data_IF_521233183969
#
_entry.id   IF_521233183969
#
_cell.length_a   1.000
_cell.length_b   1.000
_cell.length_c   1.000
_cell.angle_alpha   90.00
_cell.angle_beta   90.00
_cell.angle_gamma   90.00
#
_symmetry.space_group_name_H-M   'P 1'
#
loop_
_entity.id
_entity.type
_entity.pdbx_description
1 polymer ?
#
# COMPACT_ATOMS: atom_id res chain seq x y z
N UNK A 1 1.03 21.05 12.65
CA UNK A 1 0.92 19.72 12.50
C UNK A 1 2.25 19.31 12.52
N UNK A 2 2.68 17.96 13.81
CA UNK A 2 3.77 17.53 13.56
C UNK A 2 3.34 16.00 13.20
N UNK A 3 4.39 15.14 13.18
CA UNK A 3 4.02 13.72 13.00
C UNK A 3 3.69 13.43 14.29
N UNK A 4 4.34 13.65 15.76
CA UNK A 4 3.93 13.78 16.80
C UNK A 4 2.27 13.31 17.28
N UNK A 5 1.83 14.33 16.43
CA UNK A 5 0.66 15.23 16.67
C UNK A 5 -0.52 13.64 15.85
N UNK A 6 -0.06 12.97 15.46
CA UNK A 6 -0.77 12.38 14.49
C UNK A 6 -0.35 10.92 14.53
N UNK A 7 0.88 10.37 14.71
CA UNK A 7 1.56 8.90 14.80
C UNK A 7 0.34 7.65 15.95
N UNK A 8 -0.80 8.89 16.69
CA UNK A 8 -1.20 7.81 18.09
C UNK A 8 -2.61 7.51 16.96
N UNK A 9 -3.24 8.09 15.89
CA UNK A 9 -4.48 7.89 15.60
C UNK A 9 -4.50 6.40 14.66
N UNK A 10 -3.30 6.11 14.40
CA UNK A 10 -3.57 4.97 13.36
C UNK A 10 -2.34 3.73 13.77
N UNK A 11 -1.93 3.95 15.41
CA UNK A 11 -1.07 3.12 15.57
C UNK A 11 -1.40 2.69 17.06
N UNK A 12 -1.41 1.19 17.23
CA UNK A 12 -1.52 0.15 16.12
C UNK A 12 -2.69 0.26 15.18
N UNK A 13 -2.39 -0.77 14.17
CA UNK A 13 -3.74 -0.71 13.77
C UNK A 13 -4.77 -1.54 13.60
N UNK A 14 -5.49 -1.13 13.93
CA UNK A 14 -7.09 -1.96 15.07
C UNK A 14 -8.07 -2.43 13.25
N UNK A 15 -8.36 -3.65 13.40
CA UNK A 15 -9.27 -4.21 13.34
C UNK A 15 -10.53 -3.22 12.56
N UNK A 16 -11.65 -3.05 11.78
CA UNK A 16 -12.48 -2.25 11.01
C UNK A 16 -13.73 -3.13 11.99
N UNK A 17 -13.76 -4.13 12.19
CA UNK A 17 -15.20 -5.31 12.21
C UNK A 17 -15.74 -5.57 11.56
N UNK A 18 -15.85 -5.38 9.84
CA UNK A 18 -16.17 -5.81 8.91
C UNK A 18 -15.69 -6.60 8.01
N UNK A 19 -16.35 -6.74 6.47
CA UNK A 19 -15.94 -7.21 5.85
C UNK A 19 -14.62 -6.70 4.90
N UNK A 20 -13.45 -7.14 4.37
CA UNK A 20 -12.77 -5.99 3.97
C UNK A 20 -11.94 -7.28 3.09
N UNK A 21 -12.18 -6.06 1.80
CA UNK A 21 -10.97 -6.69 0.47
C UNK A 21 -9.94 -5.40 0.43
N UNK A 22 -8.68 -6.22 0.51
CA UNK A 22 -7.20 -5.64 0.25
C UNK A 22 -7.20 -5.66 -0.77
N UNK A 23 -6.94 -4.78 -1.51
CA UNK A 23 -6.63 -4.77 -3.33
C UNK A 23 -5.61 -3.72 -3.24
N UNK A 24 -4.37 -4.12 -3.89
CA UNK A 24 -3.05 -3.30 -4.26
C UNK A 24 -1.74 -4.22 -5.41
N UNK A 25 -1.54 -3.47 -6.10
CA UNK A 25 -0.32 -3.60 -7.00
C UNK A 25 0.80 -4.40 -6.25
N UNK A 26 1.50 -5.10 -6.94
CA UNK A 26 2.22 -5.51 -7.12
C UNK A 26 3.30 -5.76 -7.68
N UNK A 27 4.72 -5.97 -7.68
CA UNK A 27 6.13 -6.21 -8.76
C UNK A 27 6.48 -5.30 -9.67
N UNK A 28 5.99 -3.94 -9.29
CA UNK A 28 6.38 -2.55 -9.99
C UNK A 28 7.41 -2.78 -8.72
N UNK A 29 8.75 -1.54 -9.65
CA UNK A 29 9.75 -1.28 -8.85
C UNK A 29 9.46 0.34 -8.32
N UNK A 30 9.41 0.11 -7.05
CA UNK A 30 9.00 1.27 -6.00
C UNK A 30 10.44 1.85 -5.23
N UNK A 31 10.59 2.95 -5.20
CA UNK A 31 11.38 3.74 -4.10
C UNK A 31 11.37 2.76 -3.30
N UNK A 32 12.68 1.94 -2.29
CA UNK A 32 12.47 1.20 -1.20
C UNK A 32 13.45 2.32 0.04
N UNK A 33 14.31 2.91 -0.75
CA UNK A 33 15.63 3.89 -0.16
C UNK A 33 15.86 4.60 -0.74
N UNK A 34 16.23 5.99 -0.10
CA UNK A 34 16.86 6.91 -0.40
C UNK A 34 18.33 7.39 -0.57
N UNK A 35 18.89 7.37 -0.81
CA UNK A 35 21.00 7.64 -0.69
C UNK A 35 21.08 9.10 -0.91
N UNK A 36 20.79 9.84 0.26
CA UNK A 36 21.73 11.33 -0.21
C UNK A 36 23.37 11.23 0.17
N UNK A 37 23.62 12.34 -0.59
CA UNK A 37 25.32 12.51 -0.37
C UNK A 37 25.00 13.26 0.77
N UNK A 38 25.90 13.38 1.75
CA UNK A 38 26.25 14.24 2.61
C UNK A 38 26.69 15.92 3.16
N UNK A 39 26.99 15.87 1.19
CA UNK A 39 27.54 17.24 0.83
C UNK A 39 26.28 18.23 0.45
N UNK A 40 25.33 17.15 -0.47
CA UNK A 40 24.69 17.63 -1.42
C UNK A 40 22.90 17.51 -0.92
N UNK A 41 22.71 16.98 0.21
CA UNK A 41 21.47 16.65 0.03
C UNK A 41 20.09 17.54 0.45
N UNK A 42 20.12 18.89 0.18
CA UNK A 42 19.44 19.59 0.20
C UNK A 42 19.40 20.03 -1.29
N UNK A 43 20.60 20.05 -2.21
CA UNK A 43 20.52 20.45 -3.37
C UNK A 43 20.65 19.78 -4.51
N UNK A 44 20.77 18.71 -4.63
CA UNK A 44 20.62 17.50 -5.45
C UNK A 44 19.18 16.71 -5.04
N UNK A 45 18.51 16.09 -6.07
CA UNK A 45 17.73 14.85 -6.25
C UNK A 45 18.96 13.37 -5.34
N UNK A 46 18.17 12.66 -4.41
CA UNK A 46 18.85 11.58 -4.35
C UNK A 46 19.29 10.41 -5.21
N UNK A 47 19.71 9.30 -5.06
CA UNK A 47 20.03 8.37 -5.78
C UNK A 47 18.82 7.34 -4.73
N UNK A 48 18.23 6.05 -5.64
CA UNK A 48 17.19 5.32 -4.36
C UNK A 48 17.70 4.31 -5.24
N UNK A 49 17.18 2.87 -3.92
CA UNK A 49 17.13 2.07 -4.44
C UNK A 49 15.55 1.28 -4.50
N UNK A 50 15.52 0.61 -5.91
CA UNK A 50 14.04 -0.40 -6.15
C UNK A 50 14.23 -1.58 -5.02
N UNK A 51 12.61 -1.57 -4.57
CA UNK A 51 12.03 -2.71 -3.76
C UNK A 51 10.61 -2.64 -4.72
N UNK A 52 9.90 -3.66 -4.32
CA UNK A 52 8.21 -4.17 -4.39
C UNK A 52 7.36 -2.88 -4.09
N UNK A 53 6.95 -3.14 -4.98
CA UNK A 53 5.79 -2.37 -4.53
C UNK A 53 4.56 -2.09 -5.30
N UNK A 54 3.79 -1.05 -5.52
CA UNK A 54 3.33 -0.43 -6.53
C UNK A 54 3.64 0.56 -7.39
N UNK A 55 4.81 0.99 -7.50
CA UNK A 55 5.24 2.41 -7.71
C UNK A 55 5.51 2.88 -6.94
N UNK A 56 5.01 3.13 -6.10
CA UNK A 56 4.52 4.26 -5.29
C UNK A 56 4.73 3.90 -3.50
N UNK A 57 3.83 2.69 -3.13
CA UNK A 57 4.37 2.41 -1.72
C UNK A 57 5.03 0.95 -2.10
N UNK A 58 5.14 0.60 -1.12
CA UNK A 58 6.20 -0.27 -1.04
C UNK A 58 5.36 -1.36 -0.59
N UNK A 59 5.64 -2.95 -0.84
CA UNK A 59 4.65 -3.95 -0.76
C UNK A 59 4.99 -4.37 0.95
N UNK A 60 6.01 -3.94 2.05
CA UNK A 60 5.75 -4.17 3.43
C UNK A 60 4.33 -3.23 4.09
N UNK A 61 4.15 -2.00 3.28
CA UNK A 61 2.55 -1.19 3.64
C UNK A 61 1.86 -1.97 2.89
N UNK A 62 1.91 -2.04 2.09
CA UNK A 62 0.74 -3.01 1.21
C UNK A 62 0.10 -4.63 1.65
N UNK A 63 0.99 -4.97 2.48
CA UNK A 63 0.77 -6.19 2.72
C UNK A 63 0.21 -6.20 4.89
N UNK A 64 0.13 -4.72 4.97
CA UNK A 64 -0.83 -4.44 6.40
C UNK A 64 -1.92 -4.82 6.77
N UNK A 65 -2.49 -4.70 5.68
CA UNK A 65 -3.97 -5.14 6.03
C UNK A 65 -3.92 -6.73 6.16
N UNK A 66 -3.19 -7.70 6.03
CA UNK A 66 -3.28 -8.76 6.65
C UNK A 66 -2.81 -9.10 8.21
N UNK A 67 -2.42 -8.37 8.40
CA UNK A 67 -2.74 -8.41 9.71
C UNK A 67 -3.63 -8.04 10.89
N UNK A 68 -4.83 -7.86 10.21
CA UNK A 68 -6.36 -7.77 10.55
C UNK A 68 -6.86 -8.76 10.25
N UNK A 69 -6.31 -10.09 9.59
CA UNK A 69 -6.90 -11.22 10.53
C UNK A 69 -7.11 -11.67 11.51
N UNK A 70 -6.43 -11.87 11.76
CA UNK A 70 -6.40 -12.27 13.43
C UNK A 70 -7.17 -11.19 14.30
N UNK A 71 -7.50 -10.32 13.99
CA UNK A 71 -8.24 -9.16 15.11
C UNK A 71 -9.23 -9.13 14.43
N UNK A 72 -10.13 -9.80 13.74
CA UNK A 72 -11.95 -9.91 13.72
C UNK A 72 -12.36 -11.35 13.43
N UNK A 73 -14.03 -11.32 13.45
CA UNK A 73 -14.30 -12.24 12.41
C UNK A 73 -14.40 -12.27 11.63
N UNK A 74 -14.83 -10.90 10.80
CA UNK A 74 -15.12 -10.82 9.42
C UNK A 74 -13.45 -11.49 8.33
N UNK A 75 -14.12 -11.68 7.27
CA UNK A 75 -13.19 -12.00 6.41
C UNK A 75 -12.68 -11.02 5.72
N UNK A 76 -11.32 -11.30 5.85
CA UNK A 76 -10.09 -10.63 5.06
C UNK A 76 -9.60 -11.22 3.57
N UNK A 77 -10.20 -10.58 2.43
CA UNK A 77 -9.95 -10.64 1.33
C UNK A 77 -8.50 -10.03 0.51
N UNK A 78 -7.84 -10.64 0.30
CA UNK A 78 -6.08 -9.91 -0.54
C UNK A 78 -6.50 -10.49 -1.49
N UNK A 79 -6.45 -9.36 -2.37
CA UNK A 79 -6.09 -9.61 -4.28
C UNK A 79 -5.68 -8.64 -4.65
N UNK A 80 -4.03 -9.29 -5.00
CA UNK A 80 -3.40 -8.52 -5.79
C UNK A 80 -3.05 -8.22 -7.29
N UNK A 81 -2.73 -7.45 -7.51
CA UNK A 81 -2.89 -7.32 -9.33
C UNK A 81 -1.36 -6.89 -9.58
N UNK A 82 -0.59 -7.61 -10.38
CA UNK A 82 0.58 -7.79 -11.05
C UNK A 82 0.88 -6.59 -12.33
N UNK A 83 1.72 -5.76 -11.91
CA UNK A 83 2.40 -4.73 -12.80
C UNK A 83 1.50 -3.70 -12.83
N UNK A 84 0.44 -3.53 -11.62
CA UNK A 84 -0.30 -2.18 -11.53
C UNK A 84 0.01 -1.28 -10.77
N UNK A 85 0.34 -0.50 -11.92
CA UNK A 85 1.05 0.95 -10.99
C UNK A 85 0.35 1.83 -10.20
N UNK A 86 0.69 2.75 -8.85
CA UNK A 86 -0.24 3.33 -7.83
C UNK A 86 -1.67 3.89 -8.49
N UNK A 87 -1.36 4.46 -9.39
CA UNK A 87 -2.40 5.50 -9.63
C UNK A 87 -3.31 4.88 -11.03
N UNK A 88 -2.51 3.37 -11.29
CA UNK A 88 -3.31 2.87 -12.63
C UNK A 88 -4.60 2.02 -11.86
N UNK A 89 -4.49 1.99 -10.77
CA UNK A 89 -5.16 0.62 -10.20
C UNK A 89 -7.00 1.16 -9.90
N UNK A 90 -6.73 2.71 -9.76
CA UNK A 90 -8.31 2.92 -10.22
C UNK A 90 -9.39 3.05 -11.30
N UNK A 91 -8.30 2.44 -12.55
CA UNK A 91 -9.02 2.35 -14.01
C UNK A 91 -8.45 1.15 -14.74
N UNK A 92 -7.85 0.11 -13.90
CA UNK A 92 -7.04 -1.01 -14.00
C UNK A 92 -8.60 -1.59 -14.69
N UNK A 93 -8.87 -2.59 -15.86
CA UNK A 93 -10.33 -3.28 -15.81
C UNK A 93 -10.16 -4.51 -14.90
N UNK A 94 -9.19 -4.75 -14.42
CA UNK A 94 -9.06 -6.41 -13.74
C UNK A 94 -9.48 -5.27 -12.36
N UNK A 95 -9.02 -4.67 -11.46
CA UNK A 95 -9.81 -3.73 -10.47
C UNK A 95 -11.10 -3.48 -10.20
N UNK A 96 -11.51 -3.37 -11.42
CA UNK A 96 -12.66 -2.59 -11.62
C UNK A 96 -13.72 -4.30 -11.62
N UNK A 97 -13.23 -4.89 -12.78
CA UNK A 97 -14.08 -6.24 -12.32
C UNK A 97 -14.37 -6.76 -11.26
N UNK A 98 -13.10 -6.78 -10.32
CA UNK A 98 -13.46 -7.05 -9.06
C UNK A 98 -14.26 -6.66 -7.93
N UNK A 99 -14.28 -5.11 -8.43
CA UNK A 99 -15.19 -4.02 -7.56
C UNK A 99 -16.55 -4.63 -7.82
N UNK A 100 -17.25 -4.78 -9.02
CA UNK A 100 -18.08 -5.39 -9.63
C UNK A 100 -18.75 -6.51 -9.64
N UNK A 101 -17.74 -7.39 -8.91
CA UNK A 101 -18.22 -8.57 -8.40
C UNK A 101 -18.36 -8.99 -6.74
N UNK A 102 -17.51 -7.50 -6.09
CA UNK A 102 -18.28 -7.46 -4.89
C UNK A 102 -19.43 -6.83 -4.78
N UNK A 103 -19.97 -5.72 -5.34
CA UNK A 103 -20.80 -5.08 -5.43
C UNK A 103 -21.91 -5.66 -5.69
N UNK A 104 -22.50 -6.59 -7.03
CA UNK A 104 -23.34 -6.79 -8.10
C UNK A 104 -23.46 -8.28 -7.31
N UNK A 105 -23.18 -8.49 -6.43
CA UNK A 105 -23.94 -10.58 -6.08
C UNK A 105 -25.19 -10.36 -5.83
#
# INVERSE_FOLDING_TARGET
MTWEDTKGLVNPLQAPQVEMHCLHGVDVPTAGRFLYDKSTWLKKNPKYVKDNGDGTVNIRSLLGCLRLRDQQNQTVYHQTFHGVEHLDILHHKDVIAYIKGVLMK
#
